data_IF_674523123863
#
_entry.id   IF_674523123863
#
_cell.length_a   1.000
_cell.length_b   1.000
_cell.length_c   1.000
_cell.angle_alpha   90.00
_cell.angle_beta   90.00
_cell.angle_gamma   90.00
#
_symmetry.space_group_name_H-M   'P 1'
#
loop_
_entity.id
_entity.type
_entity.pdbx_description
1 polymer ?
#
# COMPACT_ATOMS: atom_id res chain seq x y z
N UNK A 1 -9.22 19.80 -0.43
CA UNK A 1 -9.35 18.69 0.91
C UNK A 1 -8.13 17.49 0.76
N UNK A 2 -7.80 17.25 2.00
CA UNK A 2 -6.84 16.10 1.24
C UNK A 2 -7.30 15.34 1.77
N UNK A 3 -7.19 13.94 0.68
CA UNK A 3 -7.88 12.52 1.29
C UNK A 3 -6.67 11.20 1.65
N UNK A 4 -6.85 10.98 2.42
CA UNK A 4 -5.68 9.36 2.66
C UNK A 4 -6.25 8.67 2.75
N UNK A 5 -5.79 7.84 1.62
CA UNK A 5 -5.57 6.58 1.14
C UNK A 5 -5.02 5.53 2.07
N UNK A 6 -5.45 4.28 2.88
CA UNK A 6 -5.14 3.58 3.64
C UNK A 6 -5.61 2.70 2.80
N UNK A 7 -4.34 1.74 2.44
CA UNK A 7 -3.91 0.00 1.96
C UNK A 7 -3.32 -0.83 2.21
N UNK A 8 -3.85 -1.29 3.33
CA UNK A 8 -3.36 -2.67 3.82
C UNK A 8 -3.01 -3.61 2.90
N UNK A 9 -1.81 -4.37 3.24
CA UNK A 9 -1.65 -5.41 2.19
C UNK A 9 -0.77 -6.77 2.67
N UNK A 10 -0.75 -7.97 1.84
CA UNK A 10 -0.59 -9.52 2.86
C UNK A 10 -0.48 -10.37 1.56
N UNK A 11 0.84 -10.39 0.98
CA UNK A 11 1.26 -11.40 -0.13
C UNK A 11 -0.38 -11.14 -1.03
N UNK A 12 0.24 -10.03 -2.03
CA UNK A 12 -1.03 -9.79 -2.70
C UNK A 12 -0.16 -8.90 -3.92
N UNK A 13 1.13 -9.22 -4.10
CA UNK A 13 1.64 -8.97 -5.40
C UNK A 13 1.13 -8.66 -6.53
N UNK A 14 0.27 -9.52 -7.22
CA UNK A 14 -0.13 -9.90 -8.60
C UNK A 14 -1.49 -8.64 -8.15
N UNK A 15 -2.17 -8.04 -7.36
CA UNK A 15 -3.71 -7.44 -7.10
C UNK A 15 -2.96 -5.48 -6.92
N UNK A 16 -1.74 -5.80 -6.30
CA UNK A 16 -1.05 -4.72 -5.88
C UNK A 16 -0.81 -3.37 -6.70
N UNK A 17 -0.62 -3.53 -7.64
CA UNK A 17 0.03 -2.67 -8.93
C UNK A 17 -2.19 -2.26 -9.41
N UNK A 18 -2.39 -3.07 -9.74
CA UNK A 18 -4.06 -2.64 -10.17
C UNK A 18 -4.57 -1.65 -9.83
N UNK A 19 -4.57 -2.35 -8.07
CA UNK A 19 -5.33 -1.26 -6.94
C UNK A 19 -4.10 0.23 -7.25
N UNK A 20 -2.64 0.31 -6.88
CA UNK A 20 -1.88 1.68 -7.21
C UNK A 20 -2.25 1.72 -8.21
N UNK A 21 -2.86 1.86 -9.60
CA UNK A 21 -3.36 2.35 -10.77
C UNK A 21 -4.33 2.99 -10.74
N UNK A 22 -5.20 2.22 -10.17
CA UNK A 22 -6.75 2.55 -9.98
C UNK A 22 -6.67 3.85 -8.77
N UNK A 23 -5.88 4.22 -8.03
CA UNK A 23 -5.67 5.17 -7.34
C UNK A 23 -5.10 6.36 -8.35
N UNK A 24 -3.94 6.26 -9.12
CA UNK A 24 -3.69 6.86 -9.92
C UNK A 24 -4.47 7.48 -10.75
N UNK A 25 -5.29 7.04 -11.25
CA UNK A 25 -6.38 7.08 -12.49
C UNK A 25 -7.68 7.84 -11.94
N UNK A 26 -7.62 8.24 -10.09
CA UNK A 26 -8.82 8.73 -10.05
C UNK A 26 -8.75 10.67 -10.71
N UNK A 27 -9.55 11.43 -10.33
CA UNK A 27 -9.86 12.30 -11.12
C UNK A 27 -9.69 13.65 -10.12
N UNK A 28 -10.17 13.04 -8.59
CA UNK A 28 -9.44 13.56 -7.72
C UNK A 28 -8.15 14.01 -7.45
N UNK A 29 -7.77 14.87 -7.40
CA UNK A 29 -5.89 15.15 -7.22
C UNK A 29 -5.36 15.38 -5.95
N UNK A 30 -6.15 15.78 -5.27
CA UNK A 30 -5.96 15.85 -3.55
C UNK A 30 -5.70 14.74 -2.64
N UNK A 31 -5.12 14.09 -3.05
CA UNK A 31 -4.89 12.55 -2.01
C UNK A 31 -3.05 12.12 -1.88
N UNK A 32 -3.45 11.42 -0.37
CA UNK A 32 -1.97 10.42 0.04
C UNK A 32 -2.27 9.12 -0.34
N UNK A 33 -1.36 8.25 -0.19
CA UNK A 33 -1.52 6.67 -0.31
C UNK A 33 -0.88 6.45 0.33
N UNK A 34 -1.46 5.67 1.66
CA UNK A 34 -0.17 4.72 2.79
C UNK A 34 -0.64 2.95 2.70
N UNK A 35 0.21 2.63 1.76
CA UNK A 35 0.20 0.88 1.81
C UNK A 35 1.65 0.56 2.94
N UNK A 36 -0.12 -0.36 3.90
CA UNK A 36 0.91 -0.93 4.80
C UNK A 36 0.85 -2.31 4.87
N UNK A 37 2.34 -2.82 4.56
CA UNK A 37 2.55 -4.11 4.48
C UNK A 37 2.11 -5.48 5.44
N UNK A 38 1.81 -6.30 5.71
CA UNK A 38 1.70 -7.06 7.13
C UNK A 38 2.50 -8.04 7.46
N UNK A 39 3.56 -8.04 6.46
CA UNK A 39 4.93 -8.69 6.43
C UNK A 39 5.08 -9.73 5.72
N UNK A 40 4.20 -9.32 4.31
CA UNK A 40 4.34 -9.96 2.70
C UNK A 40 6.08 -11.10 2.98
N UNK A 41 5.87 -12.02 2.29
CA UNK A 41 6.60 -12.72 1.96
C UNK A 41 7.23 -12.99 0.71
N UNK A 42 6.06 -12.08 -0.27
CA UNK A 42 5.80 -12.56 -2.12
C UNK A 42 6.70 -10.89 -2.40
N UNK A 43 6.72 -10.59 -3.69
CA UNK A 43 7.14 -9.45 -4.23
C UNK A 43 6.54 -8.08 -3.93
N UNK A 44 5.59 -7.97 -2.88
CA UNK A 44 5.23 -6.68 -2.59
C UNK A 44 5.38 -6.04 -2.34
N UNK A 45 6.96 -5.68 -1.83
CA UNK A 45 7.51 -4.96 -0.83
C UNK A 45 8.21 -3.97 -2.15
N UNK A 46 9.38 -4.98 -2.76
CA UNK A 46 9.82 -4.74 -4.46
C UNK A 46 8.94 -3.60 -5.20
N UNK A 47 7.60 -3.99 -5.39
CA UNK A 47 6.76 -3.51 -6.45
C UNK A 47 6.78 -2.21 -5.75
N UNK A 48 5.96 -2.23 -4.29
CA UNK A 48 5.50 -0.52 -4.03
C UNK A 48 6.97 0.40 -4.13
N UNK A 49 8.23 -0.42 -3.75
CA UNK A 49 9.16 0.95 -3.70
C UNK A 49 9.33 1.12 -5.35
N UNK A 50 9.04 0.53 -5.74
CA UNK A 50 8.99 1.55 -7.08
C UNK A 50 8.15 2.62 -7.42
N UNK A 51 6.95 2.34 -6.22
CA UNK A 51 5.63 3.50 -7.26
C UNK A 51 6.36 4.68 -5.85
N UNK A 52 6.97 4.24 -4.60
CA UNK A 52 7.34 5.59 -4.09
C UNK A 52 8.30 6.12 -4.17
N UNK A 53 9.22 5.64 -4.98
CA UNK A 53 10.50 6.34 -5.67
C UNK A 53 9.91 7.35 -6.40
N UNK A 54 8.97 7.10 -7.61
CA UNK A 54 8.19 8.26 -8.66
C UNK A 54 7.34 9.03 -7.96
N UNK A 55 6.47 8.61 -7.08
CA UNK A 55 5.58 9.39 -6.07
C UNK A 55 5.46 9.66 -5.22
N UNK A 56 5.76 11.16 -5.02
CA UNK A 56 5.91 11.93 -3.37
C UNK A 56 5.31 11.86 -2.54
N UNK A 57 3.92 11.56 -3.14
CA UNK A 57 2.52 10.90 -2.15
C UNK A 57 2.00 9.46 -1.88
N UNK A 58 2.86 8.92 -2.01
CA UNK A 58 3.30 6.96 -1.87
C UNK A 58 3.96 6.98 -0.87
N UNK A 59 3.58 6.50 0.09
CA UNK A 59 3.84 5.94 1.31
C UNK A 59 3.94 4.45 1.60
N UNK A 60 4.92 4.09 1.90
CA UNK A 60 4.94 2.56 2.33
C UNK A 60 5.72 2.05 3.96
N UNK A 61 4.84 1.57 4.59
CA UNK A 61 5.13 1.16 5.80
C UNK A 61 5.10 -0.42 6.32
N UNK A 62 5.88 -0.73 6.47
CA UNK A 62 6.03 -2.37 7.23
C UNK A 62 5.76 -2.51 8.84
N UNK A 63 5.28 -3.27 9.04
CA UNK A 63 4.38 -3.67 10.88
C UNK A 63 6.05 -4.29 11.14
N UNK A 64 5.82 -3.56 11.65
CA UNK A 64 7.40 -4.00 12.96
C UNK A 64 7.10 -5.97 12.99
N UNK A 65 8.13 -6.87 12.99
CA UNK A 65 8.31 -7.91 13.43
C UNK A 65 7.60 -8.23 14.57
N UNK A 66 7.67 -7.39 15.96
CA UNK A 66 6.95 -7.54 17.05
C UNK A 66 5.72 -7.24 18.09
N UNK A 67 5.22 -6.78 16.55
CA UNK A 67 3.44 -6.49 16.61
C UNK A 67 2.99 -7.74 16.21
N UNK A 68 2.08 -8.18 16.48
CA UNK A 68 0.85 -9.48 16.23
C UNK A 68 0.08 -8.79 14.96
N UNK A 69 0.48 -9.93 14.38
CA UNK A 69 -0.41 -9.90 12.44
C UNK A 69 -2.15 -8.95 13.01
N UNK A 70 -2.62 -8.92 12.17
CA UNK A 70 -3.96 -7.83 12.25
C UNK A 70 -5.00 -9.34 12.00
N UNK A 71 -5.78 -8.85 13.07
CA UNK A 71 -7.10 -9.84 12.91
C UNK A 71 -7.54 -9.95 11.27
N UNK A 72 -7.84 -11.53 11.50
CA UNK A 72 -8.38 -12.16 10.27
C UNK A 72 -9.90 -11.64 9.44
N UNK A 73 -10.40 -10.53 10.25
CA UNK A 73 -11.37 -9.70 10.00
C UNK A 73 -11.33 -8.44 8.97
N UNK A 74 -10.19 -7.86 8.99
CA UNK A 74 -9.85 -7.13 8.47
C UNK A 74 -9.05 -7.79 6.81
N UNK A 75 -9.93 -8.90 6.27
CA UNK A 75 -9.33 -9.31 5.01
C UNK A 75 -9.52 -9.02 3.49
#
# INVERSE_FOLDING_TARGET
MLVSLIMPTFNRAHLLTAAIESVLEQTYTQWELIIIDDGSTDTSEELVKQYTFNYNNIFFVKRPNYLPKGANACR
#
